data_IF_262536448585
#
_entry.id   IF_262536448585
#
_cell.length_a   1.000
_cell.length_b   1.000
_cell.length_c   1.000
_cell.angle_alpha   90.00
_cell.angle_beta   90.00
_cell.angle_gamma   90.00
#
_symmetry.space_group_name_H-M   'P 1'
#
loop_
_entity.id
_entity.type
_entity.pdbx_description
1 polymer ?
#
# COMPACT_ATOMS: atom_id res chain seq x y z
N UNK A 1 -31.98 -7.51 -25.72
CA UNK A 1 -30.71 -6.92 -25.56
C UNK A 1 -30.21 -8.25 -24.88
N UNK A 2 -29.35 -8.72 -25.47
CA UNK A 2 -28.57 -9.40 -24.94
C UNK A 2 -27.66 -8.78 -24.02
N UNK A 3 -26.84 -9.89 -22.75
CA UNK A 3 -25.61 -9.21 -22.22
C UNK A 3 -24.43 -8.81 -22.81
N UNK A 4 -23.99 -7.60 -22.76
CA UNK A 4 -22.42 -7.32 -22.95
C UNK A 4 -21.70 -7.84 -22.26
N UNK A 5 -20.89 -8.62 -23.16
CA UNK A 5 -19.66 -9.35 -22.20
C UNK A 5 -18.40 -8.35 -22.31
N UNK A 6 -18.48 -7.67 -21.21
CA UNK A 6 -17.03 -6.72 -20.53
C UNK A 6 -16.51 -7.03 -20.72
N UNK A 7 -14.82 -7.00 -21.67
CA UNK A 7 -13.53 -7.25 -21.45
C UNK A 7 -12.98 -7.09 -20.37
N UNK A 8 -12.76 -7.97 -19.71
CA UNK A 8 -12.26 -8.01 -18.45
C UNK A 8 -10.66 -7.97 -18.72
N UNK A 9 -10.31 -6.87 -18.38
CA UNK A 9 -8.43 -6.56 -18.79
C UNK A 9 -7.41 -6.91 -17.17
N UNK A 10 -7.95 -7.19 -16.35
CA UNK A 10 -7.41 -7.43 -14.89
C UNK A 10 -6.11 -8.34 -15.15
N UNK A 11 -5.18 -8.42 -16.40
CA UNK A 11 -4.55 -9.69 -15.92
C UNK A 11 -3.02 -9.05 -16.18
N UNK A 12 -3.09 -7.98 -16.80
CA UNK A 12 -1.71 -7.47 -17.73
C UNK A 12 -0.67 -7.00 -16.92
N UNK A 13 -0.46 -6.38 -15.74
CA UNK A 13 -0.17 -5.10 -14.79
C UNK A 13 0.76 -6.44 -14.16
N UNK A 14 0.01 -7.53 -13.71
CA UNK A 14 0.87 -8.06 -12.70
C UNK A 14 2.02 -9.73 -13.33
N UNK A 15 1.69 -9.95 -14.64
CA UNK A 15 2.45 -10.63 -15.34
C UNK A 15 3.86 -9.57 -16.07
N UNK A 16 3.23 -8.34 -16.42
CA UNK A 16 4.45 -7.36 -16.92
C UNK A 16 5.70 -6.98 -16.30
N UNK A 17 5.66 -6.50 -14.78
CA UNK A 17 6.16 -6.48 -13.27
C UNK A 17 6.67 -7.71 -13.13
N UNK A 18 6.81 -9.35 -12.92
CA UNK A 18 7.49 -10.26 -13.05
C UNK A 18 8.00 -10.46 -14.19
N UNK A 19 8.05 -10.54 -15.01
CA UNK A 19 9.27 -10.69 -16.51
C UNK A 19 9.57 -10.17 -16.73
N UNK A 20 9.40 -8.48 -16.21
CA UNK A 20 10.93 -7.50 -16.01
C UNK A 20 11.62 -7.92 -14.76
N UNK A 21 11.27 -8.22 -13.70
CA UNK A 21 12.02 -9.12 -12.83
C UNK A 21 12.92 -10.23 -13.31
N UNK A 22 12.23 -11.31 -13.75
CA UNK A 22 12.86 -12.35 -14.43
C UNK A 22 14.05 -11.68 -15.75
N UNK A 23 13.32 -10.65 -16.72
CA UNK A 23 14.21 -10.59 -17.39
C UNK A 23 15.59 -9.85 -16.76
N UNK A 24 15.33 -9.17 -15.88
CA UNK A 24 16.82 -8.20 -15.21
C UNK A 24 17.43 -9.23 -14.31
N UNK A 25 16.95 -10.55 -13.62
CA UNK A 25 17.53 -11.47 -13.20
C UNK A 25 18.46 -12.04 -14.36
N UNK A 26 17.84 -12.37 -15.20
CA UNK A 26 18.76 -13.51 -16.84
C UNK A 26 19.66 -12.31 -17.16
N UNK A 27 19.82 -11.33 -17.15
CA UNK A 27 20.62 -10.55 -17.89
C UNK A 27 21.73 -10.28 -17.11
N UNK A 28 21.49 -10.20 -15.82
CA UNK A 28 22.40 -10.31 -14.68
C UNK A 28 23.54 -11.53 -14.51
N UNK A 29 22.51 -12.58 -14.70
CA UNK A 29 23.65 -13.96 -14.48
C UNK A 29 24.36 -14.09 -15.77
N UNK A 30 23.45 -13.35 -17.25
CA UNK A 30 24.30 -14.00 -18.71
C UNK A 30 25.48 -13.02 -18.13
N UNK A 31 24.91 -11.79 -18.07
CA UNK A 31 26.98 -11.03 -18.03
C UNK A 31 27.62 -11.38 -17.09
N UNK A 32 27.42 -12.08 -15.74
CA UNK A 32 28.35 -12.42 -14.97
C UNK A 32 28.71 -13.85 -15.30
N UNK A 33 27.99 -14.96 -16.12
CA UNK A 33 28.54 -16.20 -16.41
C UNK A 33 29.51 -15.67 -17.56
N UNK A 34 29.39 -15.19 -18.64
CA UNK A 34 30.32 -14.66 -20.07
C UNK A 34 31.30 -13.95 -19.10
N UNK A 35 31.45 -13.38 -18.14
CA UNK A 35 32.42 -12.88 -17.46
C UNK A 35 33.31 -13.53 -17.12
N UNK A 36 33.05 -14.76 -16.52
CA UNK A 36 33.69 -16.03 -15.53
C UNK A 36 34.49 -16.74 -16.89
N UNK A 37 33.38 -16.98 -17.75
CA UNK A 37 34.21 -18.21 -18.94
C UNK A 37 35.15 -17.49 -20.22
N UNK A 38 35.64 -15.90 -19.61
CA UNK A 38 36.65 -15.49 -20.33
C UNK A 38 38.00 -15.18 -19.91
N UNK A 39 38.16 -15.37 -18.27
CA UNK A 39 38.82 -14.85 -17.68
C UNK A 39 39.79 -15.79 -17.15
N UNK A 40 41.08 -15.25 -17.09
CA UNK A 40 42.77 -15.87 -16.42
C UNK A 40 42.51 -15.81 -15.04
N UNK A 41 43.18 -16.51 -14.11
CA UNK A 41 43.07 -16.32 -12.78
C UNK A 41 43.16 -14.93 -11.93
N UNK A 42 43.67 -14.15 -12.93
CA UNK A 42 43.88 -12.66 -12.49
C UNK A 42 42.99 -11.99 -12.63
N UNK A 43 42.23 -11.93 -13.91
CA UNK A 43 40.87 -11.40 -13.86
C UNK A 43 39.86 -11.96 -13.28
N UNK A 44 39.88 -13.63 -12.65
CA UNK A 44 38.82 -13.86 -12.28
C UNK A 44 39.33 -13.44 -10.36
N UNK A 45 40.12 -13.42 -10.44
CA UNK A 45 40.41 -12.60 -8.49
C UNK A 45 39.93 -10.64 -8.69
N UNK A 46 40.03 -10.28 -9.96
CA UNK A 46 39.48 -8.34 -10.03
C UNK A 46 37.90 -8.79 -9.90
N UNK A 47 37.52 -9.70 -10.68
CA UNK A 47 35.84 -10.01 -10.93
C UNK A 47 35.28 -10.16 -9.73
N UNK A 48 36.21 -10.63 -8.80
CA UNK A 48 35.44 -11.60 -7.90
C UNK A 48 35.30 -10.79 -6.51
N UNK A 49 37.02 -9.69 -6.50
CA UNK A 49 37.02 -8.20 -5.91
C UNK A 49 35.64 -7.18 -5.91
N UNK A 50 35.33 -7.28 -7.56
CA UNK A 50 34.53 -6.03 -7.38
C UNK A 50 33.41 -6.81 -7.13
N UNK A 51 32.74 -7.96 -7.73
CA UNK A 51 31.58 -8.65 -7.38
C UNK A 51 31.63 -8.29 -5.78
N UNK A 52 32.53 -9.05 -4.85
CA UNK A 52 32.66 -8.38 -3.67
C UNK A 52 31.87 -7.23 -2.66
N UNK A 53 32.67 -6.12 -3.71
CA UNK A 53 32.40 -4.91 -3.42
C UNK A 53 31.36 -4.32 -3.66
N UNK A 54 30.94 -4.50 -4.73
CA UNK A 54 29.15 -4.12 -5.47
C UNK A 54 28.34 -4.85 -4.81
N UNK A 55 28.39 -6.41 -4.07
CA UNK A 55 27.44 -7.13 -2.94
C UNK A 55 27.76 -6.76 -1.62
N UNK A 56 28.75 -6.43 -1.21
CA UNK A 56 29.08 -5.37 0.14
C UNK A 56 27.84 -3.72 -0.11
N UNK A 57 27.89 -2.78 -0.73
CA UNK A 57 27.86 -1.76 -1.20
C UNK A 57 26.33 -2.12 -1.54
N UNK A 58 25.85 -2.87 -2.20
CA UNK A 58 24.34 -3.16 -2.31
C UNK A 58 23.40 -3.99 -0.58
N UNK A 59 24.34 -4.70 -0.33
CA UNK A 59 23.84 -5.25 0.91
C UNK A 59 23.44 -3.96 1.80
N UNK A 60 24.57 -2.70 2.25
CA UNK A 60 24.85 -2.13 2.91
C UNK A 60 23.73 -0.63 2.51
N UNK A 61 23.01 -1.03 1.19
CA UNK A 61 22.26 -0.06 0.66
C UNK A 61 20.79 -0.72 0.90
N UNK A 62 20.75 -1.83 1.08
CA UNK A 62 19.39 -2.30 0.82
C UNK A 62 19.05 -2.37 2.98
N UNK A 63 20.04 -2.74 3.77
CA UNK A 63 20.14 -2.41 4.93
C UNK A 63 19.53 -1.39 5.28
N UNK A 64 20.29 -0.17 4.54
CA UNK A 64 20.15 1.36 5.18
C UNK A 64 18.69 1.49 4.65
N UNK A 65 18.18 1.40 2.91
CA UNK A 65 16.77 1.66 2.55
C UNK A 65 15.65 1.02 3.42
N UNK A 66 15.68 -0.26 4.08
CA UNK A 66 14.62 -1.16 4.87
C UNK A 66 14.47 0.18 6.66
N UNK A 67 15.94 0.40 7.04
CA UNK A 67 15.73 0.90 8.28
C UNK A 67 15.40 2.50 8.01
N UNK A 68 15.18 3.17 6.52
CA UNK A 68 14.89 4.66 6.32
C UNK A 68 13.48 4.20 5.89
N UNK A 69 13.51 3.11 5.62
CA UNK A 69 11.57 3.14 5.14
C UNK A 69 10.68 3.09 6.29
N UNK A 70 11.52 2.23 7.68
CA UNK A 70 11.02 2.08 8.87
C UNK A 70 10.51 3.05 9.03
N UNK A 71 11.79 3.94 9.25
CA UNK A 71 12.13 5.28 9.93
C UNK A 71 10.65 6.30 9.73
N UNK A 72 10.63 6.22 8.14
CA UNK A 72 9.99 7.18 7.32
C UNK A 72 8.38 6.58 8.00
N UNK A 73 7.71 5.51 7.29
CA UNK A 73 6.64 5.07 7.84
C UNK A 73 6.01 5.31 9.63
N UNK A 74 7.46 5.28 10.40
CA UNK A 74 6.76 5.80 11.76
C UNK A 74 7.23 7.14 12.24
N UNK A 75 7.85 7.74 11.23
CA UNK A 75 7.30 9.44 11.50
C UNK A 75 6.52 10.17 11.11
N UNK A 76 6.22 9.47 9.41
CA UNK A 76 5.14 9.95 8.60
C UNK A 76 3.61 9.95 8.82
N UNK A 77 3.40 8.86 9.45
CA UNK A 77 2.05 8.05 9.72
C UNK A 77 1.71 7.52 8.62
N UNK A 78 2.59 7.04 7.60
CA UNK A 78 2.02 7.03 5.94
C UNK A 78 0.95 5.80 6.32
N UNK A 79 0.78 4.84 6.96
CA UNK A 79 0.08 3.43 7.35
C UNK A 79 -1.05 4.00 7.79
N UNK A 80 -1.40 5.38 8.73
CA UNK A 80 -2.71 6.01 9.49
C UNK A 80 -3.37 6.81 8.03
N UNK A 81 -2.75 7.29 7.19
CA UNK A 81 -3.65 7.94 6.26
C UNK A 81 -3.50 7.46 4.90
N UNK A 82 -3.06 6.31 4.42
CA UNK A 82 -3.37 5.15 3.70
C UNK A 82 -4.84 4.35 4.10
N UNK A 83 -4.56 3.93 5.74
CA UNK A 83 -5.48 3.48 5.88
C UNK A 83 -7.23 4.52 5.60
N UNK A 84 -6.93 5.39 6.36
CA UNK A 84 -8.03 6.30 6.24
C UNK A 84 -8.49 6.67 4.82
N UNK A 85 -7.42 6.59 3.92
CA UNK A 85 -7.73 7.59 2.85
C UNK A 85 -9.04 6.22 2.22
N UNK A 86 -7.89 4.80 1.92
CA UNK A 86 -9.26 3.29 1.83
C UNK A 86 -10.32 3.71 1.70
N UNK A 87 -10.93 3.55 3.64
CA UNK A 87 -11.78 3.74 4.07
C UNK A 87 -13.15 4.93 3.38
N UNK A 88 -12.46 5.98 3.46
CA UNK A 88 -12.95 7.16 2.80
C UNK A 88 -13.32 7.02 1.25
N UNK A 89 -12.52 6.33 0.47
CA UNK A 89 -12.66 5.89 -1.02
C UNK A 89 -13.80 4.69 -1.22
N UNK A 90 -13.66 3.50 -0.07
CA UNK A 90 -14.08 2.26 0.26
C UNK A 90 -15.62 2.65 0.13
N UNK A 91 -16.26 4.17 1.27
CA UNK A 91 -17.21 4.55 1.71
C UNK A 91 -18.14 5.52 0.65
N UNK A 92 -17.14 6.10 -0.30
CA UNK A 92 -17.72 7.11 -1.07
C UNK A 92 -18.06 6.47 -2.38
N UNK A 93 -17.86 5.20 -2.80
CA UNK A 93 -18.41 4.17 -3.97
C UNK A 93 -18.22 4.86 -4.87
N UNK A 94 -17.32 5.62 -5.06
CA UNK A 94 -17.36 6.60 -6.99
C UNK A 94 -16.21 7.73 -6.41
N UNK A 95 -15.35 7.94 -6.88
CA UNK A 95 -14.25 9.27 -6.79
C UNK A 95 -15.03 10.33 -6.90
N UNK A 96 -16.29 11.16 -7.55
CA UNK A 96 -17.27 12.00 -7.58
C UNK A 96 -17.43 12.55 -6.63
N UNK A 97 -18.26 11.60 -5.46
CA UNK A 97 -18.88 11.98 -4.49
C UNK A 97 -17.94 11.91 -3.35
N UNK A 98 -16.67 12.21 -3.22
CA UNK A 98 -15.51 12.72 -2.81
C UNK A 98 -15.82 14.00 -2.72
N UNK A 99 -16.55 14.31 -1.35
CA UNK A 99 -16.87 16.30 -1.25
C UNK A 99 -15.28 16.71 -0.96
N UNK A 100 -15.63 18.12 -0.88
CA UNK A 100 -13.89 18.91 -0.29
C UNK A 100 -13.68 18.87 0.62
N UNK A 101 -14.04 18.24 1.61
CA UNK A 101 -13.98 18.25 2.76
C UNK A 101 -13.14 16.51 3.13
N UNK A 102 -13.70 15.87 2.11
CA UNK A 102 -12.37 14.65 1.93
C UNK A 102 -11.87 14.65 0.88
N UNK A 103 -11.53 15.52 0.10
CA UNK A 103 -10.66 15.35 -0.58
C UNK A 103 -9.07 15.49 -0.28
N UNK A 104 -8.68 15.68 0.79
CA UNK A 104 -7.46 14.75 1.54
C UNK A 104 -7.39 14.05 0.51
N UNK A 105 -8.61 12.93 0.10
CA UNK A 105 -8.54 11.54 -0.44
C UNK A 105 -8.15 11.91 -2.06
N UNK A 106 -8.16 13.08 -2.68
CA UNK A 106 -7.45 12.57 -3.88
C UNK A 106 -6.12 13.27 -3.67
N UNK A 107 -6.02 12.08 -4.55
CA UNK A 107 -4.59 11.92 -4.66
C UNK A 107 -3.85 12.83 -5.36
N UNK A 108 -2.78 13.63 -4.73
CA UNK A 108 -1.76 14.15 -5.22
C UNK A 108 -1.27 13.55 -6.57
N UNK A 109 -0.47 13.92 -7.33
CA UNK A 109 0.37 13.27 -8.83
C UNK A 109 1.12 12.58 -7.98
N UNK A 110 2.15 12.22 -6.88
CA UNK A 110 2.84 11.33 -6.86
C UNK A 110 1.85 9.72 -5.69
N UNK A 111 0.59 10.32 -5.22
CA UNK A 111 -0.15 9.62 -4.76
C UNK A 111 -1.08 9.00 -5.54
N UNK A 112 -0.96 9.64 -7.01
CA UNK A 112 -2.50 9.12 -7.88
C UNK A 112 -1.85 8.07 -8.53
N UNK A 113 0.15 8.36 -8.80
CA UNK A 113 0.95 7.02 -9.43
C UNK A 113 1.21 5.49 -7.93
N UNK A 114 1.01 6.06 -6.95
CA UNK A 114 1.89 5.40 -5.72
C UNK A 114 0.11 4.54 -5.12
N UNK A 115 -0.50 5.18 -4.74
CA UNK A 115 -2.55 4.58 -4.30
C UNK A 115 -3.04 4.44 -5.05
N UNK A 116 -2.65 3.93 -6.22
CA UNK A 116 -3.38 3.78 -7.98
C UNK A 116 -4.50 4.13 -7.91
N UNK A 117 -4.21 5.13 -8.87
CA UNK A 117 -5.55 6.37 -9.37
C UNK A 117 -6.64 5.74 -9.44
N UNK A 118 -6.82 4.96 -9.51
CA UNK A 118 -8.26 3.96 -10.22
C UNK A 118 -9.07 3.77 -9.10
N UNK A 119 -10.19 3.42 -9.69
CA UNK A 119 -11.94 2.92 -9.38
C UNK A 119 -11.75 1.81 -8.76
N UNK A 120 -10.43 1.61 -7.63
CA UNK A 120 -10.28 0.00 -7.16
C UNK A 120 -11.35 -0.19 -6.72
N UNK A 121 -12.11 0.53 -5.92
CA UNK A 121 -13.28 0.53 -4.62
C UNK A 121 -14.23 1.37 -5.22
N UNK A 122 -14.25 1.11 -6.39
CA UNK A 122 -15.84 1.97 -7.36
C UNK A 122 -16.44 0.74 -7.12
N UNK A 123 -17.82 0.92 -7.02
CA UNK A 123 -18.93 -0.49 -7.16
C UNK A 123 -19.54 -0.31 -8.31
N UNK A 124 -19.69 -1.12 -8.87
CA UNK A 124 -20.65 -1.59 -10.04
C UNK A 124 -21.95 -0.64 -9.86
N UNK A 125 -22.48 0.19 -10.67
CA UNK A 125 -23.75 0.77 -10.79
C UNK A 125 -25.13 0.08 -10.15
N UNK A 126 -25.16 -1.41 -10.61
CA UNK A 126 -26.39 -2.05 -9.61
C UNK A 126 -26.10 -2.51 -8.39
N UNK A 127 -25.02 -1.86 -7.67
CA UNK A 127 -24.84 -2.19 -6.30
C UNK A 127 -24.53 -0.80 -5.19
N UNK A 128 -24.51 0.24 -5.95
CA UNK A 128 -24.60 1.75 -5.86
C UNK A 128 -25.55 1.59 -4.70
N UNK A 129 -25.59 2.06 -3.54
CA UNK A 129 -26.72 2.52 -2.31
C UNK A 129 -27.42 3.52 -3.39
N UNK A 130 -28.82 2.92 -3.64
CA UNK A 130 -30.29 3.47 -4.24
C UNK A 130 -30.51 3.77 -3.10
N UNK A 131 -30.67 5.42 -2.72
CA UNK A 131 -31.38 5.96 -2.07
C UNK A 131 -30.92 7.86 -1.92
N UNK A 132 -31.48 8.57 -1.83
CA UNK A 132 -31.54 10.19 -1.72
C UNK A 132 -30.05 10.90 -0.91
N UNK A 133 -30.69 9.64 0.14
CA UNK A 133 -30.44 9.72 1.65
C UNK A 133 -29.13 9.46 2.05
N UNK A 134 -28.25 8.87 1.00
CA UNK A 134 -27.27 7.94 1.71
C UNK A 134 -25.86 9.56 1.49
N UNK A 135 -25.29 9.35 2.74
CA UNK A 135 -24.41 9.81 2.71
C UNK A 135 -22.60 9.57 2.85
N UNK A 136 -21.59 9.54 1.89
CA UNK A 136 -20.75 9.19 2.79
C UNK A 136 -19.55 9.47 3.92
N UNK A 137 -19.97 11.32 4.25
CA UNK A 137 -19.27 11.86 5.14
C UNK A 137 -20.17 10.97 6.21
N UNK A 138 -21.72 10.77 6.81
CA UNK A 138 -22.27 10.38 7.81
C UNK A 138 -22.11 8.79 8.22
N UNK A 139 -21.83 7.92 6.92
CA UNK A 139 -21.12 6.60 7.16
C UNK A 139 -19.79 6.89 7.62
N UNK A 140 -19.59 7.51 6.96
CA UNK A 140 -17.76 7.50 8.05
C UNK A 140 -17.93 7.99 9.41
N UNK A 141 -18.71 8.94 9.41
CA UNK A 141 -18.79 9.47 10.73
C UNK A 141 -19.23 8.39 11.99
N UNK A 142 -20.43 7.89 11.33
CA UNK A 142 -21.26 6.15 12.07
C UNK A 142 -20.02 4.86 12.00
N UNK A 143 -19.27 4.98 11.12
CA UNK A 143 -18.07 3.77 11.33
C UNK A 143 -16.21 4.33 12.54
N UNK A 144 -16.62 5.41 11.80
CA UNK A 144 -15.78 5.99 13.01
C UNK A 144 -16.24 6.03 14.60
N UNK A 145 -17.35 6.64 15.22
CA UNK A 145 -17.78 6.45 16.29
C UNK A 145 -17.96 5.10 16.72
N UNK A 146 -18.13 4.26 15.96
CA UNK A 146 -18.41 2.64 16.19
C UNK A 146 -17.11 1.45 16.56
N UNK A 147 -15.81 2.16 15.90
CA UNK A 147 -14.47 1.75 16.10
C UNK A 147 -13.73 2.61 16.97
N UNK A 148 -14.19 3.61 17.30
CA UNK A 148 -13.26 4.52 18.13
C UNK A 148 -14.02 4.52 19.69
N UNK A 149 -15.23 4.55 19.83
CA UNK A 149 -15.90 3.94 21.28
C UNK A 149 -15.95 5.82 21.55
N UNK A 150 -16.13 6.64 20.27
CA UNK A 150 -16.28 8.43 20.75
C UNK A 150 -18.24 8.64 20.91
N UNK A 151 -17.97 9.44 21.72
CA UNK A 151 -19.29 9.61 22.11
C UNK A 151 -20.66 10.06 21.08
N UNK A 152 -19.67 11.03 19.65
CA UNK A 152 -20.92 10.61 19.10
C UNK A 152 -20.14 10.85 17.86
N UNK A 153 -20.84 10.54 16.40
CA UNK A 153 -20.57 10.81 15.24
C UNK A 153 -19.23 12.37 14.96
N UNK A 154 -18.16 12.17 15.26
CA UNK A 154 -17.29 13.39 14.88
C UNK A 154 -17.37 13.70 13.17
N UNK A 155 -18.03 14.95 13.05
CA UNK A 155 -17.47 15.65 12.17
C UNK A 155 -15.86 15.47 11.54
N UNK A 156 -16.20 14.88 9.97
CA UNK A 156 -14.15 14.48 9.71
C UNK A 156 -13.68 15.66 9.60
N UNK A 157 -12.23 15.67 10.12
CA UNK A 157 -11.48 16.70 10.88
C UNK A 157 -11.03 16.94 9.19
N UNK A 158 -10.32 17.97 9.06
CA UNK A 158 -9.85 18.33 7.71
C UNK A 158 -7.95 17.69 8.16
N UNK A 159 -7.60 17.02 7.78
CA UNK A 159 -6.12 16.58 7.86
C UNK A 159 -4.85 17.21 8.12
N UNK A 160 -5.29 18.69 7.63
CA UNK A 160 -3.85 19.35 7.45
C UNK A 160 -3.33 20.27 8.82
N UNK A 161 -3.92 19.95 9.75
CA UNK A 161 -3.80 20.11 11.29
C UNK A 161 -2.45 19.17 11.55
N UNK A 162 -1.52 19.80 11.12
CA UNK A 162 0.11 19.12 11.62
C UNK A 162 -0.34 18.69 13.61
N UNK A 163 -1.23 19.62 13.76
CA UNK A 163 -1.26 19.93 15.93
C UNK A 163 -1.65 17.85 16.34
N UNK A 164 -2.33 17.76 15.23
CA UNK A 164 -3.14 16.61 15.89
C UNK A 164 -2.36 15.47 16.36
N UNK A 165 -1.11 15.20 16.68
CA UNK A 165 -0.55 13.92 16.90
C UNK A 165 -1.42 12.60 17.54
N UNK A 166 -2.33 13.07 18.16
CA UNK A 166 -2.87 11.75 19.54
C UNK A 166 -4.26 11.67 19.40
N UNK A 167 -4.85 12.40 18.75
CA UNK A 167 -6.25 11.93 18.55
C UNK A 167 -5.99 10.43 18.15
N UNK A 168 -7.83 10.29 18.82
CA UNK A 168 -8.14 8.48 18.74
C UNK A 168 -8.45 8.24 17.30
N UNK A 169 -8.48 8.83 16.25
CA UNK A 169 -8.77 8.33 14.84
C UNK A 169 -7.58 7.55 14.56
N UNK A 170 -6.18 8.48 15.10
CA UNK A 170 -4.76 8.00 14.27
C UNK A 170 -4.68 6.88 14.84
N UNK A 171 -5.19 6.45 16.22
CA UNK A 171 -5.01 5.16 16.77
C UNK A 171 -5.47 4.23 16.16
N UNK A 172 -6.60 4.54 15.61
CA UNK A 172 -7.25 3.34 15.42
C UNK A 172 -6.86 3.19 13.49
N UNK A 173 -6.68 4.19 12.61
CA UNK A 173 -5.81 3.89 11.51
C UNK A 173 -4.64 3.89 11.29
N UNK A 174 -3.83 3.84 12.46
CA UNK A 174 -2.19 3.40 12.88
C UNK A 174 -1.93 1.68 12.98
N UNK A 175 -3.09 1.16 13.66
CA UNK A 175 -3.40 -0.45 13.14
C UNK A 175 -2.85 -0.83 12.32
N UNK A 176 -2.28 -2.26 12.33
CA UNK A 176 -2.05 -3.52 11.32
C UNK A 176 -3.17 -3.31 10.73
N UNK A 177 -3.09 -3.90 9.27
CA UNK A 177 -4.49 -3.90 8.58
C UNK A 177 -5.50 -4.95 9.00
N UNK A 178 -5.08 -6.39 9.50
CA UNK A 178 -5.83 -7.57 10.01
C UNK A 178 -6.77 -6.62 11.31
N UNK A 179 -5.46 -5.75 12.80
CA UNK A 179 -6.48 -5.14 13.79
C UNK A 179 -7.41 -4.20 13.32
N UNK A 180 -7.13 -3.91 12.21
CA UNK A 180 -8.34 -2.73 11.99
C UNK A 180 -9.62 -3.08 11.43
N UNK A 181 -9.32 -4.26 10.67
CA UNK A 181 -10.50 -4.99 10.33
C UNK A 181 -11.02 -6.23 10.68
N UNK A 182 -10.83 -6.47 11.89
CA UNK A 182 -11.50 -7.00 13.25
C UNK A 182 -12.33 -5.95 13.68
N UNK A 183 -11.76 -4.80 14.43
CA UNK A 183 -12.96 -3.77 14.75
C UNK A 183 -13.92 -2.92 13.38
N UNK A 184 -13.46 -3.24 11.94
CA UNK A 184 -14.60 -3.15 11.13
C UNK A 184 -15.53 -4.37 11.31
N UNK A 185 -14.99 -5.60 11.08
CA UNK A 185 -15.93 -6.41 11.47
C UNK A 185 -17.13 -5.84 12.59
N UNK A 186 -16.50 -5.67 13.77
CA UNK A 186 -17.09 -5.40 15.12
C UNK A 186 -18.32 -4.32 14.84
N UNK A 187 -17.64 -3.21 14.05
CA UNK A 187 -18.68 -2.29 14.02
C UNK A 187 -19.48 -2.52 12.67
N UNK A 188 -19.24 -3.32 11.82
CA UNK A 188 -20.42 -3.88 11.10
C UNK A 188 -21.64 -4.58 11.84
N UNK A 189 -20.91 -5.62 12.62
CA UNK A 189 -22.37 -6.55 13.56
C UNK A 189 -22.72 -5.63 14.37
N UNK A 190 -22.46 -4.55 15.07
CA UNK A 190 -22.94 -3.32 15.55
C UNK A 190 -23.95 -2.92 14.90
N UNK A 191 -23.66 -2.48 14.19
CA UNK A 191 -24.78 -2.18 12.42
C UNK A 191 -25.83 -2.81 12.48
N UNK A 192 -25.75 -3.79 12.25
CA UNK A 192 -26.85 -5.04 12.06
C UNK A 192 -27.56 -5.63 13.19
N UNK A 193 -26.40 -5.15 14.21
CA UNK A 193 -27.81 -4.88 15.71
C UNK A 193 -28.51 -4.02 16.00
N UNK A 194 -28.36 -2.78 15.10
CA UNK A 194 -28.97 -1.43 15.21
C UNK A 194 -28.49 -0.54 14.07
N UNK A 195 -29.45 -0.62 13.29
CA UNK A 195 -29.29 -0.45 11.35
C UNK A 195 -30.32 0.75 11.71
N UNK A 196 -31.19 1.39 12.47
CA UNK A 196 -31.51 3.00 12.96
C UNK A 196 -30.83 3.78 13.49
N UNK A 197 -29.87 3.49 14.29
CA UNK A 197 -29.06 3.84 14.73
C UNK A 197 -27.45 4.54 13.76
N UNK A 198 -27.47 3.61 13.09
CA UNK A 198 -26.92 4.19 12.22
C UNK A 198 -26.75 3.56 10.62
N UNK A 199 -28.18 4.41 10.07
CA UNK A 199 -28.37 4.68 8.97
C UNK A 199 -27.68 4.61 7.70
N UNK A 200 -26.29 5.18 7.74
CA UNK A 200 -25.99 5.51 6.46
C UNK A 200 -25.05 4.57 6.45
N UNK A 201 -24.18 4.09 7.36
CA UNK A 201 -23.31 2.46 7.62
C UNK A 201 -24.12 1.51 6.95
N UNK A 202 -25.41 1.59 7.63
CA UNK A 202 -26.06 -0.04 7.47
C UNK A 202 -26.79 0.33 6.04
N UNK A 203 -27.20 1.40 5.24
CA UNK A 203 -27.22 1.28 3.88
C UNK A 203 -25.82 0.88 2.98
N UNK A 204 -24.73 1.37 3.50
CA UNK A 204 -23.49 1.41 2.64
C UNK A 204 -23.26 -0.62 2.56
N UNK A 205 -23.08 -1.24 3.94
CA UNK A 205 -22.45 -2.57 4.29
C UNK A 205 -23.14 -3.60 3.55
N UNK A 206 -24.82 -2.92 3.71
CA UNK A 206 -25.74 -3.79 2.77
C UNK A 206 -26.10 -3.49 1.57
N UNK A 207 -24.97 -2.93 0.93
CA UNK A 207 -25.75 -2.52 -0.56
C UNK A 207 -24.84 -3.76 -1.28
N UNK A 208 -25.88 -4.09 -2.18
CA UNK A 208 -25.84 -5.29 -3.24
C UNK A 208 -26.46 -6.60 -2.43
N UNK A 209 -26.62 -6.50 -1.21
CA UNK A 209 -27.59 -7.36 -0.53
C UNK A 209 -29.31 -7.62 -0.97
N UNK A 210 -30.25 -7.76 -1.59
CA UNK A 210 -30.96 -8.00 -1.65
C UNK A 210 -31.69 -7.22 -1.22
N UNK A 211 -32.86 -5.78 -1.86
CA UNK A 211 -33.41 -4.91 -1.10
C UNK A 211 -34.27 -4.78 -0.23
N UNK A 212 -35.19 -6.45 -0.81
CA UNK A 212 -35.90 -6.54 0.59
C UNK A 212 -35.84 -7.33 1.38
N UNK A 213 -34.85 -7.58 1.42
CA UNK A 213 -34.24 -8.50 2.51
C UNK A 213 -33.52 -7.62 3.49
N UNK A 214 -33.01 -6.56 3.17
CA UNK A 214 -32.53 -5.30 3.98
C UNK A 214 -33.68 -4.66 4.57
N UNK A 215 -34.19 -3.85 3.70
CA UNK A 215 -35.85 -3.48 4.02
C UNK A 215 -36.53 -3.99 4.96
N UNK A 216 -36.77 -5.38 4.83
CA UNK A 216 -37.52 -6.23 6.02
C UNK A 216 -36.65 -6.34 7.38
N UNK A 217 -35.14 -6.49 7.33
CA UNK A 217 -34.55 -6.91 8.51
C UNK A 217 -34.42 -5.35 9.31
N UNK A 218 -34.71 -4.19 8.41
CA UNK A 218 -34.51 -2.84 9.01
C UNK A 218 -35.66 -2.91 10.12
N UNK A 219 -36.95 -3.49 9.06
CA UNK A 219 -38.37 -2.95 9.65
C UNK A 219 -38.15 -3.87 11.18
N UNK A 220 -37.96 -5.33 10.82
CA UNK A 220 -37.72 -6.45 12.01
C UNK A 220 -36.86 -6.05 13.42
N UNK A 221 -36.03 -5.20 13.31
CA UNK A 221 -34.98 -4.38 13.89
C UNK A 221 -35.82 -3.35 14.63
N UNK A 222 -36.73 -2.49 13.93
CA UNK A 222 -37.36 -1.49 13.96
C UNK A 222 -39.09 -1.59 15.12
N UNK A 223 -38.91 -3.33 14.84
CA UNK A 223 -40.62 -3.33 15.72
C UNK A 223 -40.28 -5.27 16.07
N UNK A 224 -38.81 -5.32 16.70
CA UNK A 224 -39.20 -6.99 16.98
C UNK A 224 -40.24 -7.47 17.84
N UNK A 225 -41.09 -8.59 17.21
CA UNK A 225 -41.90 -9.17 17.83
C UNK A 225 -41.60 -9.59 18.95
N UNK A 226 -42.59 -9.93 19.77
CA UNK A 226 -42.31 -10.62 21.28
C UNK A 226 -41.95 -12.03 21.16
N UNK A 227 -42.79 -12.79 20.18
CA UNK A 227 -42.36 -14.16 20.25
C UNK A 227 -40.88 -14.32 20.01
N UNK A 228 -39.96 -13.24 19.48
CA UNK A 228 -38.62 -13.56 19.05
C UNK A 228 -38.16 -13.98 17.95
N UNK A 229 -37.52 -13.80 17.61
CA UNK A 229 -36.44 -14.17 15.98
C UNK A 229 -36.99 -15.37 15.26
N UNK A 230 -38.15 -15.52 14.15
CA UNK A 230 -38.77 -16.47 13.35
C UNK A 230 -37.11 -17.45 12.68
N UNK A 231 -37.70 -18.04 12.09
CA UNK A 231 -36.81 -18.89 11.52
C UNK A 231 -36.66 -18.17 10.04
N UNK A 232 -37.20 -16.88 9.55
CA UNK A 232 -37.14 -16.49 8.48
C UNK A 232 -35.91 -15.50 8.88
N UNK A 233 -36.53 -15.00 9.87
CA UNK A 233 -35.56 -13.56 10.18
C UNK A 233 -34.00 -13.99 10.35
N UNK A 234 -33.54 -15.27 10.96
CA UNK A 234 -32.63 -15.56 11.12
C UNK A 234 -32.00 -16.24 9.72
N UNK A 235 -32.54 -16.72 8.87
CA UNK A 235 -32.24 -16.99 7.53
C UNK A 235 -32.18 -15.84 6.71
N UNK A 236 -33.12 -14.60 6.98
CA UNK A 236 -32.21 -12.94 6.52
C UNK A 236 -31.32 -12.74 7.21
N UNK A 237 -30.79 -12.45 8.22
CA UNK A 237 -29.82 -12.36 8.86
C UNK A 237 -28.62 -12.76 8.58
N UNK A 238 -28.64 -13.76 8.36
CA UNK A 238 -27.49 -14.92 7.96
C UNK A 238 -27.20 -14.60 6.38
N UNK A 239 -27.75 -14.04 5.16
CA UNK A 239 -27.97 -13.76 4.31
C UNK A 239 -27.17 -12.87 3.84
N UNK A 240 -27.57 -11.60 4.92
CA UNK A 240 -26.98 -10.32 5.39
C UNK A 240 -25.68 -10.44 5.32
N UNK A 241 -25.65 -10.76 6.67
CA UNK A 241 -24.24 -11.03 7.15
C UNK A 241 -23.00 -11.69 6.43
N UNK A 242 -24.02 -12.93 5.87
CA UNK A 242 -22.42 -13.22 4.86
C UNK A 242 -22.02 -12.80 4.08
N UNK A 243 -23.05 -11.92 3.06
CA UNK A 243 -22.65 -11.17 1.94
C UNK A 243 -21.84 -9.42 3.02
N UNK A 244 -22.46 -9.32 3.65
CA UNK A 244 -21.16 -8.14 4.38
C UNK A 244 -20.10 -8.53 4.39
N UNK A 245 -20.00 -9.60 5.35
CA UNK A 245 -18.50 -10.70 5.19
C UNK A 245 -17.86 -10.59 4.17
N UNK A 246 -18.20 -11.20 3.32
CA UNK A 246 -17.69 -10.94 1.52
C UNK A 246 -17.17 -9.56 0.85
N UNK A 247 -17.72 -8.66 1.43
CA UNK A 247 -17.46 -7.62 0.92
C UNK A 247 -16.28 -6.53 1.75
N UNK A 248 -16.16 -6.80 3.23
CA UNK A 248 -15.14 -6.79 4.10
C UNK A 248 -14.14 -7.56 3.78
N UNK A 249 -14.02 -8.41 3.39
CA UNK A 249 -12.95 -9.75 3.16
C UNK A 249 -12.84 -8.81 1.44
N UNK A 250 -13.13 -8.80 0.31
CA UNK A 250 -12.60 -8.10 -0.64
C UNK A 250 -11.89 -6.80 -0.52
N UNK A 251 -12.68 -6.02 0.56
CA UNK A 251 -12.11 -4.52 1.21
C UNK A 251 -10.67 -4.60 1.76
N UNK A 252 -10.59 -6.11 2.55
CA UNK A 252 -9.10 -6.41 3.77
C UNK A 252 -8.26 -7.00 2.34
N UNK A 253 -8.63 -7.50 1.52
CA UNK A 253 -7.66 -8.30 0.42
C UNK A 253 -7.40 -6.86 -0.48
N UNK A 254 -7.86 -6.37 -1.14
CA UNK A 254 -7.79 -4.88 -2.27
C UNK A 254 -6.71 -4.10 -1.29
N UNK A 255 -6.69 -4.14 0.24
CA UNK A 255 -5.84 -2.81 0.82
C UNK A 255 -4.96 -2.87 1.30
N UNK A 256 -4.84 -4.66 1.73
CA UNK A 256 -3.36 -5.38 1.95
C UNK A 256 -2.84 -5.39 0.88
N UNK A 257 -3.07 -5.83 -0.23
CA UNK A 257 -2.37 -5.57 -2.02
C UNK A 257 -2.00 -4.28 -1.94
N UNK A 258 -2.62 -3.30 -1.81
CA UNK A 258 -2.06 -2.45 -2.62
C UNK A 258 -1.72 -1.42 -1.18
N UNK A 259 -1.10 -2.08 0.06
CA UNK A 259 -0.60 -1.66 1.12
C UNK A 259 0.69 -1.99 0.41
N UNK A 260 1.61 -3.55 0.50
CA UNK A 260 2.50 -3.99 -0.15
C UNK A 260 2.73 -3.67 -1.30
N UNK A 261 2.06 -3.07 -2.53
CA UNK A 261 2.43 -2.54 -3.53
C UNK A 261 3.16 -1.39 -3.36
N UNK A 262 2.23 -0.79 -2.69
CA UNK A 262 2.53 1.48 -2.06
C UNK A 262 4.17 1.07 -1.32
N UNK A 263 4.44 -0.30 -0.44
CA UNK A 263 5.77 -0.27 0.46
C UNK A 263 6.90 -0.79 -0.56
N UNK A 264 6.26 -1.87 -1.79
CA UNK A 264 7.36 -2.11 -2.78
C UNK A 264 8.11 -0.95 -3.43
N UNK A 265 7.07 -0.12 -4.30
CA UNK A 265 7.51 0.92 -4.54
C UNK A 265 8.12 1.72 -4.19
N UNK A 266 7.77 2.07 -2.79
CA UNK A 266 8.55 3.06 -1.79
C UNK A 266 9.90 3.11 -1.82
N UNK A 267 10.35 1.36 -1.42
CA UNK A 267 11.22 0.31 -1.08
C UNK A 267 12.42 0.41 -2.27
N UNK A 268 11.81 0.46 -3.86
CA UNK A 268 12.67 0.83 -5.17
C UNK A 268 12.95 1.90 -5.28
N UNK A 269 12.00 3.15 -5.20
CA UNK A 269 12.51 4.45 -5.22
C UNK A 269 13.24 4.85 -4.50
N UNK A 270 13.43 4.64 -3.13
CA UNK A 270 14.35 5.21 -1.96
C UNK A 270 15.87 4.16 -2.11
N UNK A 271 15.61 3.01 -2.80
CA UNK A 271 16.95 2.15 -3.13
C UNK A 271 17.86 2.82 -4.07
N UNK A 272 17.01 3.44 -5.55
CA UNK A 272 17.57 4.17 -6.04
C UNK A 272 18.44 5.61 -5.54
N UNK A 273 17.74 5.96 -5.02
CA UNK A 273 17.99 7.34 -4.85
C UNK A 273 19.07 7.05 -3.83
N UNK A 274 19.02 6.15 -3.42
CA UNK A 274 20.70 5.71 -2.02
C UNK A 274 21.66 5.43 -3.38
N UNK A 275 21.37 4.14 -3.92
CA UNK A 275 22.39 4.09 -4.35
C UNK A 275 22.78 5.22 -5.15
N UNK A 276 21.90 5.65 -6.26
CA UNK A 276 22.20 6.61 -7.30
C UNK A 276 23.58 7.78 -5.99
N UNK A 277 23.00 8.24 -4.89
CA UNK A 277 23.97 9.03 -3.87
C UNK A 277 24.97 8.35 -4.11
N UNK A 278 25.29 7.21 -3.66
CA UNK A 278 26.33 6.05 -3.33
C UNK A 278 27.23 6.29 -4.38
N UNK A 279 26.68 6.27 -5.80
CA UNK A 279 27.80 6.06 -6.88
C UNK A 279 28.30 7.19 -7.62
N UNK A 280 27.40 8.39 -6.99
CA UNK A 280 28.03 9.88 -7.29
C UNK A 280 28.78 10.27 -6.05
N UNK A 281 28.31 9.36 -5.21
CA UNK A 281 30.03 9.76 -4.31
C UNK A 281 31.32 9.06 -4.38
N UNK A 282 31.19 7.99 -4.80
CA UNK A 282 31.83 6.57 -5.62
C UNK A 282 32.44 7.35 -6.92
N UNK A 283 31.69 8.48 -7.60
CA UNK A 283 32.60 9.00 -8.63
C UNK A 283 34.13 9.23 -8.40
N UNK A 284 34.07 10.38 -7.40
CA UNK A 284 35.46 10.81 -6.84
C UNK A 284 36.60 9.98 -6.69
N UNK A 285 37.29 10.15 -7.76
CA UNK A 285 38.55 9.19 -7.57
C UNK A 285 39.29 9.27 -6.37
N UNK A 286 39.57 10.40 -5.94
CA UNK A 286 40.00 10.99 -4.38
C UNK A 286 39.61 9.78 -3.36
N UNK A 287 38.07 9.32 -3.25
CA UNK A 287 37.18 8.98 -2.10
C UNK A 287 37.77 7.83 -1.06
N UNK A 288 39.15 7.52 -1.50
CA UNK A 288 39.75 6.33 -0.82
C UNK A 288 40.41 7.19 -0.04
N UNK A 289 41.35 8.11 -0.23
CA UNK A 289 42.49 8.58 -0.41
C UNK A 289 42.25 10.02 0.95
N UNK A 290 40.93 10.03 1.62
CA UNK A 290 40.28 11.02 2.25
C UNK A 290 40.48 10.59 3.75
N UNK A 291 41.28 11.08 4.35
CA UNK A 291 41.76 10.40 5.94
C UNK A 291 40.42 10.70 6.49
N UNK A 292 39.29 11.64 6.42
CA UNK A 292 38.38 11.80 6.78
C UNK A 292 37.56 12.07 6.19
N UNK A 293 35.85 10.77 6.07
CA UNK A 293 34.78 10.83 5.33
C UNK A 293 34.09 12.14 5.37
N UNK A 294 33.93 13.39 4.33
CA UNK A 294 32.94 14.04 4.35
C UNK A 294 31.79 13.69 3.44
N UNK A 295 30.97 13.61 3.84
CA UNK A 295 29.74 13.43 2.69
C UNK A 295 29.01 14.65 1.64
N UNK A 296 29.45 15.27 2.56
CA UNK A 296 29.12 16.27 1.58
C UNK A 296 30.29 17.09 0.71
N UNK A 297 31.02 17.12 0.59
CA UNK A 297 32.32 17.45 0.21
C UNK A 297 32.70 16.21 -1.19
N UNK A 298 32.24 15.36 -0.77
CA UNK A 298 32.23 13.68 -1.54
C UNK A 298 31.17 14.04 -2.82
N UNK A 299 29.88 14.14 -1.93
CA UNK A 299 28.55 14.78 -3.17
C UNK A 299 28.98 15.78 -3.93
N UNK A 300 29.51 16.94 -3.61
CA UNK A 300 29.93 17.76 -4.86
C UNK A 300 31.20 17.26 -5.49
N UNK A 301 31.89 16.97 -5.03
CA UNK A 301 32.90 16.29 -5.50
C UNK A 301 32.52 15.41 -6.63
N UNK A 302 31.66 14.16 -6.10
CA UNK A 302 30.72 13.71 -7.57
C UNK A 302 29.88 14.09 -8.69
N UNK A 303 29.33 15.64 -8.39
CA UNK A 303 28.83 16.17 -8.83
C UNK A 303 29.08 17.15 -9.70
N UNK A 304 30.68 17.36 -9.65
CA UNK A 304 31.19 17.86 -10.33
C UNK A 304 31.55 17.17 -11.80
N UNK A 305 31.90 15.77 -11.50
CA UNK A 305 32.77 14.63 -12.38
C UNK A 305 31.51 14.35 -13.29
N UNK A 306 30.22 14.41 -12.47
CA UNK A 306 29.13 13.77 -13.26
C UNK A 306 28.56 14.87 -14.56
N UNK A 307 29.29 16.57 -14.38
CA UNK A 307 29.37 17.12 -15.36
C UNK A 307 30.29 17.40 -16.07
N UNK A 308 31.30 16.28 -16.55
CA UNK A 308 32.68 16.17 -16.95
C UNK A 308 31.56 15.37 -18.40
N UNK A 309 32.15 16.00 -19.58
CA UNK A 309 31.58 15.52 -20.91
C UNK A 309 31.46 13.67 -21.09
N UNK A 310 32.56 13.47 -20.53
CA UNK A 310 33.09 11.96 -20.76
C UNK A 310 32.12 11.11 -19.44
N UNK A 311 31.64 11.40 -18.42
CA UNK A 311 30.47 10.89 -17.45
C UNK A 311 29.55 10.68 -18.68
N UNK A 312 29.26 8.91 -18.71
CA UNK A 312 27.77 8.90 -19.04
C UNK A 312 26.79 8.78 -17.98
N UNK A 313 25.88 9.65 -17.65
CA UNK A 313 24.79 10.67 -16.29
C UNK A 313 24.05 9.43 -16.12
N UNK A 314 23.43 8.79 -18.08
CA UNK A 314 22.78 8.19 -18.18
C UNK A 314 22.79 6.97 -17.85
N UNK A 315 24.52 6.38 -17.97
CA UNK A 315 24.77 4.84 -17.15
C UNK A 315 24.53 5.41 -15.75
N UNK A 316 24.81 6.24 -15.08
CA UNK A 316 24.65 6.54 -13.77
C UNK A 316 23.34 6.38 -13.18
N UNK A 317 22.26 6.41 -13.83
CA UNK A 317 21.06 6.70 -13.55
C UNK A 317 20.24 5.37 -13.99
N UNK A 318 20.65 4.83 -14.74
CA UNK A 318 20.64 3.40 -15.37
C UNK A 318 20.74 2.66 -13.92
N UNK A 319 22.95 2.60 -13.50
CA UNK A 319 23.03 1.95 -12.10
C UNK A 319 21.97 1.93 -11.56
N UNK A 320 21.45 3.34 -10.84
CA UNK A 320 20.92 3.33 -9.72
C UNK A 320 19.26 2.84 -9.96
N UNK A 321 18.96 2.82 -10.88
CA UNK A 321 17.64 2.55 -11.08
C UNK A 321 17.50 0.86 -11.03
N UNK A 322 18.93 0.25 -11.79
CA UNK A 322 18.92 -0.99 -11.66
C UNK A 322 18.76 -1.60 -9.90
N UNK A 323 19.78 -1.19 -9.40
CA UNK A 323 19.80 -1.15 -7.90
C UNK A 323 18.58 -1.25 -6.94
N UNK A 324 18.19 -0.43 -7.46
CA UNK A 324 16.73 0.36 -6.72
C UNK A 324 15.69 -0.80 -7.00
N UNK A 325 15.87 -1.18 -8.35
CA UNK A 325 14.84 -2.71 -8.98
C UNK A 325 14.99 -3.85 -7.66
N UNK A 326 16.64 -4.08 -7.65
CA UNK A 326 17.16 -5.31 -6.98
C UNK A 326 16.89 -5.22 -5.31
N UNK A 327 17.11 -4.32 -5.21
CA UNK A 327 16.84 -3.99 -3.40
C UNK A 327 15.79 -4.36 -2.65
N UNK A 328 14.93 -4.94 -3.34
CA UNK A 328 13.53 -6.16 -2.96
C UNK A 328 14.66 -7.49 -2.33
N UNK A 329 14.84 -7.80 -3.78
CA UNK A 329 15.04 -9.02 -4.37
C UNK A 329 16.76 -9.38 -3.41
N UNK A 330 17.34 -8.61 -2.85
CA UNK A 330 18.20 -8.24 -1.97
C UNK A 330 18.11 -8.85 -0.38
N UNK A 331 16.83 -7.90 0.04
CA UNK A 331 16.23 -8.09 1.12
C UNK A 331 15.46 -10.00 1.20
N UNK A 332 15.43 -10.24 0.35
CA UNK A 332 14.30 -12.03 0.20
C UNK A 332 15.58 -12.68 0.12
N UNK A 333 16.58 -12.60 -0.20
CA UNK A 333 17.47 -13.57 -0.58
C UNK A 333 18.36 -13.33 1.04
N UNK A 334 18.71 -12.23 1.64
CA UNK A 334 19.13 -12.37 3.23
C UNK A 334 18.31 -12.55 4.35
N UNK A 335 16.61 -12.60 3.86
CA UNK A 335 15.69 -13.12 4.89
C UNK A 335 15.90 -14.67 4.79
N UNK A 336 16.41 -15.24 3.52
CA UNK A 336 16.61 -16.43 3.12
C UNK A 336 17.28 -17.06 3.73
N UNK A 337 18.86 -16.60 3.89
CA UNK A 337 19.76 -16.82 4.32
C UNK A 337 19.45 -16.93 5.79
N UNK A 338 18.97 -16.01 6.50
CA UNK A 338 19.23 -15.78 7.65
C UNK A 338 18.41 -16.94 8.21
N UNK A 339 16.96 -17.78 7.65
CA UNK A 339 15.82 -18.25 8.15
C UNK A 339 16.51 -19.67 8.08
N UNK A 340 17.50 -20.08 7.34
CA UNK A 340 18.56 -21.15 7.46
C UNK A 340 19.31 -21.19 9.05
N UNK A 341 18.30 -21.22 10.06
CA UNK A 341 18.87 -21.78 11.72
C UNK A 341 19.43 -23.14 11.10
N UNK A 342 20.89 -23.43 11.32
CA UNK A 342 21.75 -24.67 11.57
C UNK A 342 21.42 -24.88 12.59
N UNK A 343 19.87 -25.84 12.91
CA UNK A 343 19.89 -26.83 14.01
C UNK A 343 21.09 -27.65 14.32
N UNK A 344 21.99 -26.91 15.54
CA UNK A 344 22.57 -27.36 16.04
C UNK A 344 22.15 -28.97 16.61
#
# INVERSE_FOLDING_TARGET
MGPGVVPTTMGFEGETMRALKWAAVMTLTSVSVSAVAASTGESLAQLTSTLSGYLATLAGTSALVVALLEAYKKLLSVRGKYHRTAIMRWLAQDSTSITGELALAKPGILSAVALGGGNHYAVPDYRKVMGKDYSPEQAYAEFFHLTSGQSKPATPHPSHAIVRWRSVDRAVFELETSRMMSQVQDAADAVLNGPQRYPHLYAFLTRGVDASDAAAWLAYMSSPPASGPTKQDSDRYARIRMLMRRQLDAFQTVTTCRWDDLNQWWAMLLGAVILFIALVIGADPQFVEKPAFDPWESLKAGWRTLSDPQTSVLGLLLKAALGGVLAPIGKDLLNSISSIKFSR
#
